data_IF_428733724608
#
_entry.id   IF_428733724608
#
_cell.length_a   1.000
_cell.length_b   1.000
_cell.length_c   1.000
_cell.angle_alpha   90.00
_cell.angle_beta   90.00
_cell.angle_gamma   90.00
#
_symmetry.space_group_name_H-M   'P 1'
#
loop_
_entity.id
_entity.type
_entity.pdbx_description
1 polymer ?
#
# COMPACT_ATOMS: atom_id res chain seq x y z
N UNK A 1 0.81 -11.58 10.39
CA UNK A 1 0.23 -11.06 8.96
C UNK A 1 -1.26 -10.48 10.03
N UNK A 2 -1.41 -9.18 9.48
CA UNK A 2 -2.57 -8.63 9.97
C UNK A 2 -3.54 -7.84 9.11
N UNK A 3 -2.63 -6.90 7.65
CA UNK A 3 -3.68 -7.19 6.90
C UNK A 3 -4.10 -8.33 5.81
N UNK A 4 -5.14 -9.29 5.41
CA UNK A 4 -5.51 -10.24 4.60
C UNK A 4 -5.93 -10.15 3.40
N UNK A 5 -6.30 -8.41 2.98
CA UNK A 5 -7.35 -8.26 2.03
C UNK A 5 -6.72 -7.24 1.19
N UNK A 6 -6.73 -7.34 -0.54
CA UNK A 6 -6.20 -5.96 -0.90
C UNK A 6 -7.47 -5.10 -0.99
N UNK A 7 -8.50 -5.36 -0.51
CA UNK A 7 -9.61 -4.17 -0.08
C UNK A 7 -9.73 -3.53 1.82
N UNK A 8 -8.97 -4.37 2.33
CA UNK A 8 -8.88 -4.18 3.46
C UNK A 8 -7.59 -2.41 3.83
N UNK A 9 -8.12 -1.55 3.10
CA UNK A 9 -7.74 -0.33 2.90
C UNK A 9 -9.11 0.83 2.86
N UNK A 10 -8.77 1.97 3.44
CA UNK A 10 -9.29 2.87 2.98
C UNK A 10 -9.76 3.32 1.10
N UNK A 11 -11.30 3.18 1.01
CA UNK A 11 -11.89 3.65 -0.38
C UNK A 11 -11.68 4.71 -0.94
N UNK A 12 -10.86 5.48 -0.65
CA UNK A 12 -10.66 7.10 -1.50
C UNK A 12 -9.13 6.48 -2.18
N UNK A 13 -7.85 5.60 -1.57
CA UNK A 13 -6.92 5.33 -2.11
C UNK A 13 -7.33 4.35 -3.26
N UNK A 14 -8.46 3.41 -3.77
CA UNK A 14 -8.59 2.76 -4.50
C UNK A 14 -9.45 3.89 -6.04
N UNK A 15 -10.16 4.59 -5.71
CA UNK A 15 -10.47 5.81 -6.21
C UNK A 15 -9.83 6.57 -7.02
N UNK A 16 -8.97 7.11 -5.92
CA UNK A 16 -7.45 8.12 -6.39
C UNK A 16 -6.64 7.02 -7.15
N UNK A 17 -6.58 5.98 -7.26
CA UNK A 17 -5.87 4.92 -8.00
C UNK A 17 -6.48 5.04 -9.58
N UNK A 18 -7.62 5.13 -9.61
CA UNK A 18 -8.10 4.64 -10.53
C UNK A 18 -8.53 6.04 -11.44
N UNK A 19 -7.82 7.34 -10.84
CA UNK A 19 -7.47 8.44 -11.69
C UNK A 19 -6.01 8.33 -12.32
N UNK A 20 -5.16 8.35 -11.07
CA UNK A 20 -3.77 7.98 -11.42
C UNK A 20 -3.67 7.09 -12.58
N UNK A 21 -3.67 5.76 -12.50
CA UNK A 21 -4.08 4.91 -13.21
C UNK A 21 -3.82 5.80 -14.67
N UNK A 22 -5.22 6.27 -14.72
CA UNK A 22 -5.15 6.47 -16.22
C UNK A 22 -4.47 8.46 -16.67
N UNK A 23 -4.51 9.09 -15.84
CA UNK A 23 -3.79 10.27 -16.01
C UNK A 23 -2.69 10.63 -15.52
N UNK A 24 -2.14 9.94 -15.02
CA UNK A 24 -0.52 9.87 -14.38
C UNK A 24 0.25 8.09 -14.23
N UNK A 25 0.34 7.67 -15.42
CA UNK A 25 0.94 6.33 -15.53
C UNK A 25 1.95 6.05 -15.21
N UNK A 26 3.14 7.23 -15.33
CA UNK A 26 4.26 7.03 -15.26
C UNK A 26 5.17 7.84 -14.23
N UNK A 27 4.53 9.17 -13.37
CA UNK A 27 4.65 9.91 -12.24
C UNK A 27 5.08 9.03 -11.49
N UNK A 28 6.44 9.87 -10.68
CA UNK A 28 7.14 9.05 -9.81
C UNK A 28 6.88 9.62 -8.48
N UNK A 29 6.93 8.98 -7.47
CA UNK A 29 6.37 9.78 -6.41
C UNK A 29 7.20 9.16 -4.78
N UNK A 30 7.74 9.50 -3.82
CA UNK A 30 8.09 9.54 -3.06
C UNK A 30 7.52 10.04 -1.44
N UNK A 31 6.68 8.68 -0.60
CA UNK A 31 6.34 9.21 0.60
C UNK A 31 7.30 8.98 1.78
N UNK A 32 6.95 9.50 3.03
CA UNK A 32 7.70 9.49 4.00
C UNK A 32 6.91 9.46 5.28
N UNK A 33 7.40 7.91 6.19
CA UNK A 33 6.51 8.06 7.43
C UNK A 33 6.72 8.82 8.44
N UNK A 34 5.97 9.78 9.40
CA UNK A 34 6.33 10.29 9.91
C UNK A 34 5.59 10.39 11.79
N UNK A 35 6.48 9.64 12.76
CA UNK A 35 5.82 9.98 14.04
C UNK A 35 5.84 10.73 14.30
N UNK A 36 4.69 11.55 15.24
CA UNK A 36 4.27 12.95 15.34
C UNK A 36 5.19 12.76 16.68
N UNK A 37 4.10 12.04 17.95
CA UNK A 37 4.48 11.53 19.20
C UNK A 37 5.81 11.10 19.81
N UNK A 38 6.64 11.39 19.00
CA UNK A 38 8.10 10.53 19.28
C UNK A 38 7.94 9.25 20.02
N UNK A 39 6.93 8.99 19.83
CA UNK A 39 7.02 7.59 20.60
C UNK A 39 8.23 6.38 20.13
N UNK A 40 8.64 5.39 20.99
CA UNK A 40 9.52 4.42 20.84
C UNK A 40 9.06 3.64 19.94
N UNK A 41 9.99 2.85 19.05
CA UNK A 41 9.64 1.45 18.49
C UNK A 41 10.60 0.59 19.14
N UNK A 42 10.23 -0.53 19.92
CA UNK A 42 11.26 -1.95 20.28
C UNK A 42 12.40 -2.07 19.51
N UNK A 43 13.03 -2.93 19.90
CA UNK A 43 14.28 -3.86 19.33
C UNK A 43 13.41 -4.60 17.86
N UNK A 44 14.43 -4.66 16.64
CA UNK A 44 13.86 -5.66 16.00
C UNK A 44 12.17 -5.64 15.34
N UNK A 45 11.87 -4.22 15.47
CA UNK A 45 10.15 -3.78 15.37
C UNK A 45 11.06 -3.81 13.54
N UNK A 46 11.72 -3.15 13.12
CA UNK A 46 11.47 -3.00 11.44
C UNK A 46 11.41 -4.46 11.03
N UNK A 47 12.35 -5.50 11.62
CA UNK A 47 12.43 -7.05 11.45
C UNK A 47 10.66 -7.14 10.62
N UNK A 48 9.97 -7.29 11.95
CA UNK A 48 8.55 -7.45 12.06
C UNK A 48 7.41 -6.44 11.09
N UNK A 49 8.39 -5.47 10.51
CA UNK A 49 7.32 -4.89 9.66
C UNK A 49 7.92 -4.81 8.27
N UNK A 50 9.04 -5.36 7.84
CA UNK A 50 9.38 -6.26 6.57
C UNK A 50 9.11 -7.49 6.56
N UNK A 51 8.26 -8.29 7.46
CA UNK A 51 7.80 -9.75 7.60
C UNK A 51 6.46 -9.22 7.07
N UNK A 52 5.42 -8.28 7.68
CA UNK A 52 4.22 -8.06 6.86
C UNK A 52 4.33 -7.27 6.01
N UNK A 53 5.15 -6.17 5.95
CA UNK A 53 5.41 -6.04 4.34
C UNK A 53 5.27 -6.94 3.25
N UNK A 54 6.20 -7.96 3.54
CA UNK A 54 6.28 -8.63 2.30
C UNK A 54 5.27 -9.88 2.40
N UNK A 55 4.33 -10.09 3.13
CA UNK A 55 3.35 -10.25 3.29
C UNK A 55 2.51 -9.91 2.45
N UNK A 56 2.11 -8.34 2.49
CA UNK A 56 1.64 -7.76 1.70
C UNK A 56 1.86 -8.24 0.26
N UNK A 57 3.22 -8.56 -0.37
CA UNK A 57 3.14 -9.05 -1.78
C UNK A 57 2.10 -9.91 -1.99
N UNK A 58 2.16 -10.58 -1.19
CA UNK A 58 1.18 -12.33 -1.59
C UNK A 58 -0.24 -12.01 -1.78
N UNK A 59 -0.96 -10.83 -1.24
CA UNK A 59 -2.19 -10.72 -1.13
C UNK A 59 -2.33 -10.19 -2.75
N UNK A 60 -3.95 -10.79 -3.67
CA UNK A 60 -4.54 -10.57 -4.31
C UNK A 60 -6.05 -10.37 -4.25
N UNK A 61 -6.28 -9.37 -5.16
CA UNK A 61 -7.82 -9.56 -5.42
C UNK A 61 -8.43 -10.66 -5.51
N UNK A 62 -9.36 -11.07 -4.74
CA UNK A 62 -10.06 -12.35 -5.51
C UNK A 62 -10.91 -11.89 -6.74
N UNK A 63 -11.87 -13.30 -6.67
CA UNK A 63 -12.80 -12.89 -8.14
C UNK A 63 -13.88 -12.11 -7.49
N UNK A 64 -14.84 -12.47 -6.15
CA UNK A 64 -16.19 -11.74 -5.28
C UNK A 64 -15.13 -10.48 -5.29
N UNK A 65 -14.46 -10.38 -4.43
CA UNK A 65 -13.83 -8.59 -4.47
C UNK A 65 -13.89 -8.25 -5.82
N UNK A 66 -13.28 -8.56 -6.82
CA UNK A 66 -13.51 -7.63 -7.96
C UNK A 66 -14.83 -7.47 -9.01
N UNK A 67 -15.53 -8.56 -8.21
CA UNK A 67 -17.06 -8.04 -9.33
C UNK A 67 -17.75 -7.03 -8.38
N UNK A 68 -17.25 -7.46 -6.63
CA UNK A 68 -17.81 -6.49 -5.90
C UNK A 68 -17.50 -4.69 -5.81
N UNK A 69 -15.81 -4.68 -6.54
CA UNK A 69 -15.33 -3.45 -6.81
C UNK A 69 -16.14 -3.16 -8.15
N UNK A 70 -16.31 -4.04 -9.04
CA UNK A 70 -16.53 -3.58 -10.54
C UNK A 70 -18.41 -2.84 -10.42
N UNK A 71 -18.75 -2.83 -9.43
CA UNK A 71 -20.49 -2.32 -8.70
C UNK A 71 -20.29 -0.97 -8.71
N UNK A 72 -18.76 -0.82 -8.05
CA UNK A 72 -18.75 0.40 -7.07
C UNK A 72 -18.94 1.84 -8.24
N UNK A 73 -19.49 2.73 -8.04
CA UNK A 73 -19.98 4.15 -8.35
C UNK A 73 -18.38 4.94 -8.91
N UNK A 74 -18.29 5.24 -10.24
CA UNK A 74 -17.19 6.04 -10.64
C UNK A 74 -15.72 4.87 -11.13
N UNK A 75 -16.30 3.36 -10.92
CA UNK A 75 -14.91 2.49 -11.21
C UNK A 75 -14.91 2.20 -12.86
N UNK A 76 -13.84 2.85 -12.97
CA UNK A 76 -13.43 2.16 -14.40
C UNK A 76 -12.82 0.62 -14.89
N UNK A 77 -13.15 -0.11 -15.66
CA UNK A 77 -13.90 -1.50 -16.14
C UNK A 77 -12.12 -2.22 -15.97
N UNK A 78 -11.20 -0.92 -17.06
CA UNK A 78 -9.85 -1.23 -17.62
C UNK A 78 -9.45 -1.48 -15.96
N UNK A 79 -9.46 0.15 -15.22
CA UNK A 79 -8.68 0.13 -13.93
C UNK A 79 -8.91 -1.40 -12.84
N UNK A 80 -10.10 -1.92 -12.71
CA UNK A 80 -10.86 -2.69 -11.96
C UNK A 80 -9.95 -3.96 -12.53
N UNK A 81 -9.61 -4.73 -14.16
CA UNK A 81 -8.91 -5.35 -14.50
C UNK A 81 -7.39 -5.08 -14.35
N UNK A 82 -7.12 -3.73 -14.71
CA UNK A 82 -5.63 -3.65 -13.86
C UNK A 82 -5.33 -3.99 -12.49
N UNK A 83 -6.15 -3.41 -11.55
CA UNK A 83 -6.32 -3.77 -9.96
C UNK A 83 -6.36 -5.35 -9.61
N UNK A 84 -7.22 -6.24 -10.29
CA UNK A 84 -7.01 -7.54 -9.87
C UNK A 84 -5.80 -8.05 -10.45
N UNK A 85 -4.99 -7.84 -11.32
CA UNK A 85 -3.12 -8.17 -11.29
C UNK A 85 -2.37 -7.38 -10.73
N UNK A 86 -2.82 -6.35 -9.88
CA UNK A 86 -2.07 -5.74 -9.01
C UNK A 86 -1.35 -6.70 -7.43
N UNK A 87 0.23 -6.54 -7.74
CA UNK A 87 0.69 -6.94 -6.37
C UNK A 87 1.57 -5.71 -5.86
N UNK A 88 1.66 -5.48 -4.70
CA UNK A 88 2.45 -4.94 -3.91
C UNK A 88 4.16 -5.43 -4.11
N UNK A 89 4.85 -4.28 -4.21
CA UNK A 89 6.55 -4.80 -4.81
C UNK A 89 6.85 -4.17 -3.50
N UNK A 90 7.93 -4.83 -2.48
CA UNK A 90 8.32 -4.54 -1.37
C UNK A 90 9.62 -3.88 -1.39
N UNK A 91 9.60 -4.17 -2.50
CA UNK A 91 11.55 -2.81 -3.25
C UNK A 91 11.26 -1.14 -3.03
N UNK A 92 10.00 -1.43 -3.11
CA UNK A 92 9.28 0.41 -3.34
C UNK A 92 9.47 0.61 -1.67
N UNK A 93 9.60 -0.20 -0.83
CA UNK A 93 9.31 -0.17 0.45
C UNK A 93 10.65 -0.29 1.22
N UNK A 94 11.58 1.05 1.79
CA UNK A 94 12.51 0.90 2.35
C UNK A 94 12.54 0.89 4.19
N UNK A 95 12.52 0.47 5.05
CA UNK A 95 12.42 0.33 6.46
C UNK A 95 13.97 0.27 7.15
N UNK A 96 13.96 1.07 8.17
CA UNK A 96 15.36 1.16 9.06
C UNK A 96 14.89 1.77 10.14
N UNK A 97 15.19 1.18 11.51
CA UNK A 97 14.94 1.19 13.13
C UNK A 97 16.26 1.87 13.39
N UNK A 98 16.63 3.37 13.51
CA UNK A 98 17.87 3.54 13.87
C UNK A 98 17.52 3.82 15.69
N UNK A 99 18.21 2.79 16.48
CA UNK A 99 17.96 3.17 18.06
C UNK A 99 16.81 2.70 18.27
N UNK A 100 15.49 3.60 18.73
CA UNK A 100 14.12 3.87 19.21
C UNK A 100 13.35 4.84 17.79
N UNK A 101 13.82 4.63 16.84
CA UNK A 101 13.37 6.06 15.74
C UNK A 101 13.08 5.07 14.87
N UNK A 102 12.02 4.55 14.18
CA UNK A 102 11.68 4.16 12.67
C UNK A 102 11.61 4.84 11.64
N UNK A 103 12.14 4.96 10.56
CA UNK A 103 11.81 5.05 9.59
C UNK A 103 11.81 4.17 7.98
N UNK A 104 10.39 5.15 7.62
CA UNK A 104 9.87 4.08 6.54
C UNK A 104 9.50 5.30 5.75
N UNK A 105 10.04 4.99 4.62
CA UNK A 105 9.80 5.46 2.67
C UNK A 105 9.72 4.48 2.08
N UNK A 106 8.81 4.99 1.19
CA UNK A 106 7.92 4.87 0.20
C UNK A 106 8.30 5.49 -1.19
N UNK A 107 8.79 4.81 -2.36
CA UNK A 107 9.03 5.13 -3.67
C UNK A 107 8.82 4.42 -4.77
N UNK A 108 8.14 4.77 -5.84
CA UNK A 108 7.93 4.22 -6.88
C UNK A 108 6.72 4.75 -7.79
N UNK A 109 6.44 4.26 -8.65
CA UNK A 109 5.51 5.10 -9.83
C UNK A 109 4.37 5.23 -8.58
N UNK A 110 3.52 6.70 -9.21
CA UNK A 110 2.41 6.53 -8.38
C UNK A 110 1.16 5.72 -8.16
N UNK A 111 0.98 5.27 -9.65
CA UNK A 111 -0.56 4.08 -9.66
C UNK A 111 -0.02 3.12 -8.90
N UNK A 112 1.03 2.58 -8.42
CA UNK A 112 1.58 1.64 -7.65
C UNK A 112 1.96 1.92 -6.19
N UNK A 113 2.80 3.00 -5.43
CA UNK A 113 3.10 3.57 -4.67
C UNK A 113 1.78 3.89 -3.35
N UNK A 114 0.55 4.83 -4.22
CA UNK A 114 -0.43 4.64 -3.77
C UNK A 114 -1.19 4.20 -2.63
N UNK A 115 -1.20 2.93 -3.07
CA UNK A 115 -2.06 1.75 -1.88
C UNK A 115 -0.93 1.06 -0.68
N UNK A 116 0.34 1.83 -0.75
CA UNK A 116 1.23 1.82 0.34
C UNK A 116 0.61 2.17 1.92
N UNK A 117 -0.05 3.58 1.77
CA UNK A 117 -0.01 4.39 3.27
C UNK A 117 -1.16 3.85 3.90
N UNK A 118 -2.18 3.50 3.62
CA UNK A 118 -3.54 3.05 4.68
C UNK A 118 -2.59 1.28 5.57
N UNK A 119 -2.27 0.67 4.62
CA UNK A 119 -2.19 -0.94 4.68
C UNK A 119 -0.66 -0.71 6.06
N UNK A 120 0.32 0.22 5.49
CA UNK A 120 1.43 0.53 6.57
C UNK A 120 1.26 0.92 7.59
N UNK A 121 -0.16 1.71 7.72
CA UNK A 121 -0.34 2.61 8.73
C UNK A 121 -1.21 2.09 9.65
N UNK A 122 -1.93 0.89 9.08
CA UNK A 122 -2.54 0.10 9.82
C UNK A 122 -1.80 -0.85 10.98
N UNK A 123 -0.53 -0.82 9.88
CA UNK A 123 0.29 -2.06 10.48
C UNK A 123 0.73 -1.56 11.39
N UNK A 124 2.05 -0.40 11.75
CA UNK A 124 2.50 0.43 12.54
C UNK A 124 1.73 0.84 13.85
#
# INVERSE_FOLDING_TARGET
MIINSLLDTDFYKILMGNVVYFRFPDLWVKYKFINRDDTWFPEGFDVKLKEEINHLATLKLTEEEKIWLSKQIGMNKHYVEWFSNFKFNPDQVKVELKGKLLNVEIEGKWKEAIYWEVPLLAII
#
